data_IF_651217877747
#
_entry.id   IF_651217877747
#
_cell.length_a   1.000
_cell.length_b   1.000
_cell.length_c   1.000
_cell.angle_alpha   90.00
_cell.angle_beta   90.00
_cell.angle_gamma   90.00
#
_symmetry.space_group_name_H-M   'P 1'
#
loop_
_entity.id
_entity.type
_entity.pdbx_description
1 polymer ?
#
# COMPACT_ATOMS: atom_id res chain seq x y z
N UNK A 1 85.37 1.47 -59.38
CA UNK A 1 84.92 1.21 -57.76
C UNK A 1 84.00 2.15 -57.56
N UNK A 2 85.58 3.70 -57.70
CA UNK A 2 84.84 5.44 -57.21
C UNK A 2 83.54 5.36 -58.03
N UNK A 3 83.50 5.53 -59.11
CA UNK A 3 82.61 6.32 -60.31
C UNK A 3 80.93 5.81 -60.09
N UNK A 4 80.94 4.13 -59.27
CA UNK A 4 79.60 3.53 -58.77
C UNK A 4 79.38 4.46 -57.90
N UNK A 5 80.40 3.90 -56.83
CA UNK A 5 79.61 5.02 -55.70
C UNK A 5 79.48 6.02 -55.33
N UNK A 6 80.02 6.81 -56.60
CA UNK A 6 79.69 8.64 -56.34
C UNK A 6 78.17 8.43 -57.13
N UNK A 7 77.72 7.42 -57.65
CA UNK A 7 76.48 7.53 -58.51
C UNK A 7 75.60 6.63 -57.75
N UNK A 8 75.56 5.96 -56.37
CA UNK A 8 75.03 5.13 -55.76
C UNK A 8 74.81 6.13 -54.26
N UNK A 9 75.60 7.04 -54.24
CA UNK A 9 75.86 7.59 -52.49
C UNK A 9 74.61 8.56 -52.38
N UNK A 10 74.48 9.37 -53.74
CA UNK A 10 72.89 10.32 -53.35
C UNK A 10 71.48 9.64 -53.28
N UNK A 11 71.90 8.39 -53.98
CA UNK A 11 70.66 7.59 -53.93
C UNK A 11 70.23 7.09 -52.43
N UNK A 12 71.08 7.09 -51.69
CA UNK A 12 71.22 5.81 -50.33
C UNK A 12 71.00 7.11 -49.07
N UNK A 13 71.60 8.50 -49.84
CA UNK A 13 71.30 9.45 -48.82
C UNK A 13 69.95 10.13 -48.87
N UNK A 14 69.23 10.12 -50.10
CA UNK A 14 67.61 10.62 -50.72
C UNK A 14 66.92 9.41 -49.70
N UNK A 15 67.11 8.22 -49.83
CA UNK A 15 66.25 7.03 -48.83
C UNK A 15 66.33 7.16 -48.12
N UNK A 16 67.57 7.96 -47.72
CA UNK A 16 67.56 7.69 -45.77
C UNK A 16 66.73 9.00 -45.35
N UNK A 17 66.76 10.06 -45.81
CA UNK A 17 66.31 11.15 -45.67
C UNK A 17 64.66 11.07 -45.69
N UNK A 18 64.30 10.17 -46.65
CA UNK A 18 62.92 10.16 -47.23
C UNK A 18 61.95 8.98 -46.16
N UNK A 19 63.14 8.03 -45.25
CA UNK A 19 62.88 7.14 -44.06
C UNK A 19 62.61 8.33 -42.69
N UNK A 20 63.50 8.91 -42.77
CA UNK A 20 63.91 10.07 -41.73
C UNK A 20 62.26 10.74 -41.91
N UNK A 21 62.36 11.63 -42.46
CA UNK A 21 60.97 12.17 -42.93
C UNK A 21 59.49 11.26 -42.89
N UNK A 22 59.66 9.94 -42.89
CA UNK A 22 58.16 9.13 -42.50
C UNK A 22 58.09 8.72 -41.52
N UNK A 23 59.27 8.45 -40.44
CA UNK A 23 59.32 8.24 -39.04
C UNK A 23 59.07 9.52 -38.44
N UNK A 24 59.36 11.02 -38.67
CA UNK A 24 58.99 11.78 -37.93
C UNK A 24 57.71 12.02 -38.42
N UNK A 25 57.23 11.98 -39.11
CA UNK A 25 55.82 12.67 -39.52
C UNK A 25 54.80 11.33 -38.86
N UNK A 26 55.26 10.22 -38.75
CA UNK A 26 54.67 9.05 -38.50
C UNK A 26 54.49 9.34 -36.18
N UNK A 27 55.91 9.88 -35.85
CA UNK A 27 56.01 9.97 -34.63
C UNK A 27 54.90 11.14 -34.35
N UNK A 28 55.38 12.12 -34.97
CA UNK A 28 54.74 13.30 -34.49
C UNK A 28 53.18 13.14 -34.62
N UNK A 29 52.74 12.41 -35.43
CA UNK A 29 51.18 11.90 -35.79
C UNK A 29 50.75 10.91 -34.06
N UNK A 30 51.51 10.28 -34.07
CA UNK A 30 51.43 9.28 -33.04
C UNK A 30 51.13 10.24 -31.90
N UNK A 31 52.17 10.91 -31.37
CA UNK A 31 52.05 12.08 -30.75
C UNK A 31 50.97 12.89 -30.15
N UNK A 32 49.88 13.26 -30.94
CA UNK A 32 49.09 14.45 -31.15
C UNK A 32 47.68 13.68 -30.72
N UNK A 33 47.58 12.36 -31.39
CA UNK A 33 46.72 11.16 -31.16
C UNK A 33 46.54 10.88 -29.46
N UNK A 34 47.95 10.72 -29.01
CA UNK A 34 48.11 10.16 -27.49
C UNK A 34 47.82 11.38 -26.50
N UNK A 35 48.21 12.56 -27.47
CA UNK A 35 48.00 13.67 -26.11
C UNK A 35 46.40 14.31 -26.36
N UNK A 36 45.69 14.20 -27.10
CA UNK A 36 44.34 14.07 -27.47
C UNK A 36 43.44 13.31 -26.51
N UNK A 37 43.78 11.67 -26.50
CA UNK A 37 43.10 10.54 -25.52
C UNK A 37 43.72 11.07 -24.19
N UNK A 38 44.83 11.61 -24.16
CA UNK A 38 45.08 11.98 -22.70
C UNK A 38 44.59 13.37 -22.01
N UNK A 39 44.01 14.10 -23.14
CA UNK A 39 43.05 15.00 -22.38
C UNK A 39 41.77 14.93 -22.20
N UNK A 40 41.21 13.78 -23.21
CA UNK A 40 39.64 13.67 -23.35
C UNK A 40 39.48 12.48 -22.02
N UNK A 41 40.59 11.75 -21.07
CA UNK A 41 40.69 11.15 -20.23
C UNK A 41 40.92 11.27 -18.93
N UNK A 42 41.57 12.73 -19.16
CA UNK A 42 41.65 13.96 -17.85
C UNK A 42 40.53 14.13 -17.65
N UNK A 43 39.41 14.53 -18.62
CA UNK A 43 38.55 15.03 -19.07
C UNK A 43 37.06 14.30 -18.12
N UNK A 44 37.30 13.35 -18.72
CA UNK A 44 36.68 12.01 -18.26
C UNK A 44 36.59 12.00 -16.58
N UNK A 45 38.08 11.93 -16.38
CA UNK A 45 38.29 11.32 -15.27
C UNK A 45 37.39 12.50 -14.15
N UNK A 46 37.96 13.96 -14.34
CA UNK A 46 37.71 14.85 -13.56
C UNK A 46 35.91 14.82 -13.24
N UNK A 47 35.62 15.01 -14.66
CA UNK A 47 33.78 14.47 -14.50
C UNK A 47 33.47 13.68 -13.52
N UNK A 48 33.95 12.09 -14.18
CA UNK A 48 33.68 10.75 -12.60
C UNK A 48 33.74 11.75 -11.53
N UNK A 49 34.75 12.21 -11.37
CA UNK A 49 34.88 12.88 -9.77
C UNK A 49 33.95 13.67 -9.37
N UNK A 50 33.67 14.50 -10.01
CA UNK A 50 32.51 15.80 -10.05
C UNK A 50 31.65 14.60 -9.59
N UNK A 51 31.07 14.10 -10.41
CA UNK A 51 29.67 13.11 -10.31
C UNK A 51 29.35 12.53 -8.92
N UNK A 52 30.18 11.70 -8.77
CA UNK A 52 30.65 10.83 -7.34
C UNK A 52 30.65 11.77 -6.32
N UNK A 53 31.40 13.00 -5.97
CA UNK A 53 31.05 13.72 -5.33
C UNK A 53 30.04 14.29 -5.30
N UNK A 54 29.02 14.75 -5.97
CA UNK A 54 27.71 15.31 -5.95
C UNK A 54 26.91 13.91 -5.45
N UNK A 55 27.17 12.63 -6.35
CA UNK A 55 26.26 11.51 -5.39
C UNK A 55 26.90 11.04 -4.13
N UNK A 56 27.49 11.37 -3.95
CA UNK A 56 28.00 11.20 -2.42
C UNK A 56 27.49 12.51 -1.31
N UNK A 57 27.35 13.56 -2.08
CA UNK A 57 26.42 14.60 -1.36
C UNK A 57 24.73 14.62 -0.96
N UNK A 58 24.48 13.99 -2.13
CA UNK A 58 22.66 13.45 -2.51
C UNK A 58 22.64 12.22 -1.50
N UNK A 59 23.34 11.21 -1.31
CA UNK A 59 22.99 10.13 -0.93
C UNK A 59 23.38 10.64 0.77
N UNK A 60 24.04 10.83 1.58
CA UNK A 60 24.53 11.55 2.34
C UNK A 60 22.83 12.61 2.86
N UNK A 61 22.16 13.78 1.85
CA UNK A 61 20.98 14.04 2.02
C UNK A 61 20.15 13.15 2.28
N UNK A 62 19.70 12.13 1.28
CA UNK A 62 18.43 11.86 1.39
C UNK A 62 18.57 10.55 2.40
N UNK A 63 20.24 9.73 3.18
CA UNK A 63 20.05 9.34 4.13
C UNK A 63 19.77 10.02 5.49
N UNK A 64 20.22 11.16 5.54
CA UNK A 64 19.49 12.14 6.58
C UNK A 64 18.37 12.33 6.78
N UNK A 65 17.73 12.50 5.37
CA UNK A 65 16.46 13.18 5.52
C UNK A 65 15.24 11.48 5.75
N UNK A 66 15.64 10.55 5.25
CA UNK A 66 15.16 8.89 5.74
C UNK A 66 15.20 9.10 7.06
N UNK A 67 16.60 9.06 7.78
CA UNK A 67 16.48 8.71 9.25
C UNK A 67 15.82 9.95 10.01
N UNK A 68 15.72 10.88 9.66
CA UNK A 68 15.09 12.45 10.31
C UNK A 68 13.53 11.27 9.84
N UNK A 69 12.77 10.97 9.41
CA UNK A 69 11.72 10.73 8.47
C UNK A 69 11.15 9.23 9.69
N UNK A 70 12.03 8.24 9.93
CA UNK A 70 12.44 7.11 10.50
C UNK A 70 12.14 7.56 11.93
N UNK A 71 12.75 8.44 12.53
CA UNK A 71 12.64 8.62 13.78
C UNK A 71 11.35 9.36 13.97
N UNK A 72 10.87 10.28 13.21
CA UNK A 72 9.61 10.95 13.68
C UNK A 72 8.34 9.88 13.60
N UNK A 73 8.40 8.87 12.81
CA UNK A 73 7.61 7.94 12.67
C UNK A 73 7.79 7.04 14.01
N UNK A 74 8.71 6.50 14.44
CA UNK A 74 9.22 5.62 15.68
C UNK A 74 8.92 6.60 17.31
N UNK A 75 8.73 7.60 17.01
CA UNK A 75 7.92 8.63 18.15
C UNK A 75 6.37 8.64 18.02
N UNK A 76 5.92 9.02 16.44
CA UNK A 76 4.70 8.68 16.95
C UNK A 76 4.17 7.03 17.42
N UNK A 77 4.93 6.34 16.95
CA UNK A 77 4.25 4.76 17.14
C UNK A 77 4.56 4.75 18.87
N UNK A 78 5.59 5.35 19.50
CA UNK A 78 5.94 4.79 20.45
C UNK A 78 4.72 5.70 21.46
N UNK A 79 3.82 6.86 20.93
CA UNK A 79 3.22 7.77 21.52
C UNK A 79 1.85 6.95 20.92
N UNK A 80 1.51 6.16 20.31
CA UNK A 80 0.43 5.68 19.71
C UNK A 80 0.20 4.42 21.04
N UNK A 81 1.20 3.60 21.35
CA UNK A 81 1.45 2.43 21.99
C UNK A 81 0.85 2.76 23.31
N UNK A 82 1.29 3.73 24.05
CA UNK A 82 0.79 4.60 25.38
C UNK A 82 -0.50 4.75 25.29
N UNK A 83 -1.16 5.02 24.01
CA UNK A 83 -2.16 6.36 24.05
C UNK A 83 -3.06 4.65 24.32
N UNK A 84 -2.84 3.43 23.43
CA UNK A 84 -3.67 2.33 23.18
C UNK A 84 -3.39 1.51 24.10
N UNK A 85 -2.81 1.53 25.02
CA UNK A 85 -2.11 0.77 26.73
C UNK A 85 -3.49 1.95 27.47
N UNK A 86 -3.33 3.02 27.36
CA UNK A 86 -4.46 3.67 28.04
C UNK A 86 -5.97 3.05 27.86
N UNK A 87 -6.24 3.28 26.75
CA UNK A 87 -7.63 3.28 26.04
C UNK A 87 -7.51 1.70 26.49
N UNK A 88 -7.36 0.83 26.72
CA UNK A 88 -7.45 -0.72 27.13
C UNK A 88 -7.74 -0.66 28.33
N UNK A 89 -7.16 -0.21 29.06
CA UNK A 89 -6.88 -0.06 30.43
C UNK A 89 -8.36 0.86 31.27
N UNK A 90 -8.78 2.03 30.22
CA UNK A 90 -9.94 2.29 30.11
C UNK A 90 -11.05 1.77 29.74
N UNK A 91 -11.02 0.68 28.46
CA UNK A 91 -12.75 -0.48 28.11
C UNK A 91 -12.48 -1.00 29.48
N UNK A 92 -11.21 -1.90 29.75
CA UNK A 92 -11.50 -2.59 30.78
C UNK A 92 -12.21 -1.96 32.28
N UNK A 93 -12.05 -1.14 32.02
CA UNK A 93 -12.73 -0.28 33.80
C UNK A 93 -14.26 0.16 33.31
N UNK A 94 -14.48 0.55 32.30
CA UNK A 94 -15.92 0.95 31.93
C UNK A 94 -16.94 -0.45 31.69
N UNK A 95 -15.69 -1.77 30.95
CA UNK A 95 -16.87 -2.83 30.91
C UNK A 95 -17.26 -3.35 32.35
N UNK A 96 -15.89 -3.39 33.59
CA UNK A 96 -16.53 -3.65 34.48
C UNK A 96 -17.59 -2.59 35.16
N UNK A 97 -17.78 -1.78 35.02
CA UNK A 97 -18.95 -0.76 35.43
C UNK A 97 -19.94 -1.25 35.00
N UNK A 98 -20.32 -1.33 33.30
CA UNK A 98 -21.62 -1.91 32.72
C UNK A 98 -22.11 -3.21 33.25
N UNK A 99 -21.07 -3.95 33.49
CA UNK A 99 -21.41 -5.04 33.87
C UNK A 99 -21.81 -5.51 35.17
N UNK A 100 -21.42 -4.11 36.23
CA UNK A 100 -22.23 -3.83 37.26
C UNK A 100 -23.57 -3.21 37.43
N UNK A 101 -24.03 -2.82 36.44
CA UNK A 101 -24.83 -1.49 36.48
C UNK A 101 -26.51 -2.60 35.74
N UNK A 102 -27.62 -2.86 36.29
CA UNK A 102 -28.56 -2.92 36.11
C UNK A 102 -29.18 -2.03 35.11
N UNK A 103 -28.80 -2.98 33.86
CA UNK A 103 -29.49 -2.56 31.88
C UNK A 103 -31.03 -2.71 32.13
N UNK A 104 -31.53 -1.68 32.50
CA UNK A 104 -33.22 -1.53 32.76
C UNK A 104 -33.39 -0.79 31.22
N UNK A 105 -33.91 -1.97 30.39
CA UNK A 105 -34.28 -1.76 28.92
C UNK A 105 -35.63 -1.42 29.06
N UNK A 106 -35.94 -0.43 29.03
CA UNK A 106 -37.52 0.22 28.24
C UNK A 106 -37.88 -0.07 27.36
N UNK A 107 -38.93 -0.62 27.10
CA UNK A 107 -39.50 -1.34 25.51
C UNK A 107 -40.27 0.07 25.67
N UNK A 108 -40.05 1.32 24.78
CA UNK A 108 -41.02 2.19 24.45
C UNK A 108 -41.69 1.54 23.03
N UNK A 109 -43.01 0.67 23.36
CA UNK A 109 -43.81 0.85 22.08
C UNK A 109 -44.08 2.05 21.64
N UNK A 110 -43.77 2.39 20.54
CA UNK A 110 -43.77 3.89 19.76
C UNK A 110 -44.91 2.87 18.77
N UNK A 111 -46.32 3.53 18.81
CA UNK A 111 -47.29 3.47 18.03
C UNK A 111 -46.83 3.07 16.56
N UNK A 112 -46.73 2.71 15.84
CA UNK A 112 -46.51 2.75 14.33
C UNK A 112 -47.53 3.45 14.12
N UNK A 113 -47.30 4.86 13.16
CA UNK A 113 -48.00 4.98 12.30
C UNK A 113 -48.09 4.67 11.04
N UNK A 114 -48.87 2.93 11.34
CA UNK A 114 -49.37 2.48 10.57
C UNK A 114 -50.38 3.13 9.65
N UNK A 115 -50.50 3.80 9.07
CA UNK A 115 -51.75 4.63 8.56
C UNK A 115 -52.71 3.54 7.43
N UNK A 116 -53.90 3.71 7.87
CA UNK A 116 -55.00 2.50 6.96
C UNK A 116 -54.72 2.66 5.41
N UNK A 117 -53.57 1.66 4.48
CA UNK A 117 -53.66 2.04 3.74
C UNK A 117 -54.04 0.66 2.95
N UNK A 118 -55.85 0.88 2.46
CA UNK A 118 -56.62 -0.20 1.29
C UNK A 118 -55.84 -0.44 0.28
N UNK A 119 -55.64 -1.25 -0.48
CA UNK A 119 -55.43 -1.33 -1.88
C UNK A 119 -54.59 -2.56 -2.22
N UNK A 120 -55.41 -3.35 -2.55
CA UNK A 120 -54.98 -4.70 -3.22
C UNK A 120 -54.71 -4.76 -4.65
N UNK A 121 -53.80 -5.72 -5.58
CA UNK A 121 -54.00 -5.93 -6.74
C UNK A 121 -53.42 -7.57 -6.68
N UNK A 122 -53.87 -8.19 -7.59
CA UNK A 122 -53.89 -9.64 -7.67
C UNK A 122 -52.85 -10.08 -8.56
N UNK A 123 -51.86 -10.99 -8.40
CA UNK A 123 -51.28 -11.94 -9.01
C UNK A 123 -49.70 -11.64 -9.36
N UNK A 124 -48.59 -12.25 -8.38
CA UNK A 124 -47.60 -12.67 -9.00
C UNK A 124 -47.26 -13.83 -7.72
N UNK A 125 -47.01 -14.86 -8.69
CA UNK A 125 -46.70 -16.35 -8.84
C UNK A 125 -45.53 -16.67 -7.26
N UNK A 126 -45.63 -17.55 -6.66
CA UNK A 126 -44.50 -17.75 -5.90
C UNK A 126 -43.56 -18.50 -7.01
N UNK A 127 -42.11 -18.33 -6.70
CA UNK A 127 -41.22 -18.89 -7.51
C UNK A 127 -40.05 -19.75 -6.70
N UNK A 128 -39.91 -20.69 -6.55
CA UNK A 128 -39.59 -21.91 -5.86
C UNK A 128 -38.06 -21.57 -5.88
N UNK A 129 -37.81 -21.70 -4.28
CA UNK A 129 -36.33 -22.11 -3.60
C UNK A 129 -35.14 -21.89 -4.90
N UNK A 130 -34.22 -20.92 -4.40
CA UNK A 130 -33.40 -21.04 -4.69
C UNK A 130 -31.75 -20.42 -3.69
N UNK A 131 -30.95 -20.93 -2.98
CA UNK A 131 -30.15 -20.41 -2.20
C UNK A 131 -29.19 -19.07 -2.01
N UNK A 132 -29.41 -18.22 -0.75
CA UNK A 132 -28.39 -16.84 -1.23
C UNK A 132 -28.39 -16.78 0.35
N UNK A 133 -27.39 -17.68 1.08
CA UNK A 133 -26.86 -17.68 2.22
C UNK A 133 -26.38 -15.87 2.14
N UNK A 134 -26.60 -15.03 2.35
CA UNK A 134 -25.47 -13.48 2.65
C UNK A 134 -26.21 -12.79 3.21
N UNK A 135 -26.58 -13.25 4.54
CA UNK A 135 -26.23 -11.57 5.45
C UNK A 135 -26.89 -12.39 6.80
N UNK A 136 -26.31 -13.24 7.24
CA UNK A 136 -26.32 -13.64 8.58
C UNK A 136 -25.11 -13.09 9.09
N UNK A 137 -24.50 -12.66 8.63
CA UNK A 137 -23.08 -12.22 8.86
C UNK A 137 -22.48 -11.02 9.04
N UNK A 138 -23.00 -10.08 9.82
CA UNK A 138 -22.70 -8.74 10.15
C UNK A 138 -22.81 -8.36 11.92
N UNK A 139 -23.30 -9.03 12.80
CA UNK A 139 -23.30 -8.97 14.08
C UNK A 139 -22.51 -9.80 15.00
N UNK A 140 -21.32 -10.44 14.22
CA UNK A 140 -20.11 -11.62 14.70
C UNK A 140 -18.98 -10.26 15.00
N UNK A 141 -19.34 -9.84 16.19
CA UNK A 141 -18.03 -8.92 16.63
C UNK A 141 -18.74 -8.00 18.18
N UNK A 142 -19.68 -7.56 17.64
CA UNK A 142 -20.18 -6.43 19.06
C UNK A 142 -20.56 -6.95 19.90
N UNK A 143 -21.20 -8.91 20.34
CA UNK A 143 -21.47 -8.95 21.55
C UNK A 143 -20.55 -10.15 21.63
N UNK A 144 -20.80 -10.63 22.87
CA UNK A 144 -19.83 -11.47 23.09
C UNK A 144 -20.46 -13.47 23.17
N UNK A 145 -19.87 -14.22 22.64
CA UNK A 145 -20.55 -15.40 21.93
C UNK A 145 -22.14 -15.75 23.01
N UNK A 146 -21.59 -15.74 23.67
CA UNK A 146 -22.92 -16.23 24.77
C UNK A 146 -24.25 -15.45 24.86
N UNK A 147 -23.85 -13.39 24.67
CA UNK A 147 -24.86 -12.76 24.59
C UNK A 147 -25.49 -12.64 22.94
N UNK A 148 -24.98 -13.10 22.28
CA UNK A 148 -25.59 -13.56 20.73
C UNK A 148 -25.96 -14.82 21.16
N UNK A 149 -25.77 -15.92 21.30
CA UNK A 149 -26.71 -16.76 21.91
C UNK A 149 -27.82 -16.33 22.78
N UNK A 150 -27.55 -16.06 23.64
CA UNK A 150 -29.15 -15.68 24.54
C UNK A 150 -29.76 -14.72 23.37
N UNK A 151 -29.77 -13.71 22.79
CA UNK A 151 -30.08 -13.03 22.46
C UNK A 151 -31.54 -13.25 21.12
N UNK A 152 -30.61 -14.38 20.64
CA UNK A 152 -31.26 -15.30 19.33
C UNK A 152 -32.44 -16.18 20.30
N UNK A 153 -32.41 -16.79 21.27
CA UNK A 153 -32.72 -17.06 22.13
C UNK A 153 -34.26 -16.31 22.48
N UNK A 154 -33.91 -15.00 22.72
CA UNK A 154 -35.10 -14.38 23.20
C UNK A 154 -35.77 -14.01 21.78
N UNK A 155 -35.62 -13.63 20.65
CA UNK A 155 -36.08 -13.63 19.85
C UNK A 155 -36.88 -14.50 19.22
N UNK A 156 -36.18 -15.54 19.19
CA UNK A 156 -37.16 -17.12 18.69
C UNK A 156 -38.13 -17.34 20.17
N UNK A 157 -38.29 -16.56 21.47
CA UNK A 157 -39.28 -16.90 22.30
C UNK A 157 -40.68 -16.05 22.13
N UNK A 158 -39.79 -14.23 21.55
CA UNK A 158 -40.69 -13.44 20.73
C UNK A 158 -41.12 -13.59 19.10
N UNK A 159 -41.00 -14.55 18.45
CA UNK A 159 -41.42 -15.09 17.39
C UNK A 159 -42.98 -16.03 17.90
N UNK A 160 -42.05 -16.71 18.15
CA UNK A 160 -43.47 -17.86 19.24
C UNK A 160 -44.42 -17.25 19.82
N UNK A 161 -44.16 -16.54 20.67
CA UNK A 161 -45.50 -15.38 21.32
C UNK A 161 -46.53 -14.96 20.02
N UNK A 162 -45.79 -14.11 19.12
CA UNK A 162 -46.69 -13.49 18.26
C UNK A 162 -47.31 -14.52 17.13
N UNK A 163 -46.87 -15.62 16.96
CA UNK A 163 -47.39 -16.70 16.14
C UNK A 163 -48.56 -17.04 16.50
N UNK A 164 -48.55 -17.07 18.09
CA UNK A 164 -49.56 -17.93 18.65
C UNK A 164 -50.69 -16.81 19.28
N UNK A 165 -50.19 -15.81 19.42
CA UNK A 165 -51.40 -14.47 19.20
C UNK A 165 -51.83 -14.51 18.29
N UNK A 166 -51.30 -14.18 16.58
CA UNK A 166 -51.98 -14.06 15.42
C UNK A 166 -52.83 -15.30 15.36
N UNK A 167 -52.25 -16.26 15.98
CA UNK A 167 -53.58 -17.82 16.13
C UNK A 167 -54.77 -17.82 16.50
N UNK A 168 -54.28 -16.98 18.15
CA UNK A 168 -55.41 -17.31 18.51
C UNK A 168 -56.79 -15.75 17.71
N UNK A 169 -56.11 -14.77 17.75
CA UNK A 169 -56.90 -13.41 17.24
C UNK A 169 -57.58 -13.88 15.17
N UNK A 170 -56.60 -14.77 14.96
CA UNK A 170 -57.76 -15.36 13.45
C UNK A 170 -58.97 -16.10 13.92
N UNK A 171 -58.53 -17.27 15.03
CA UNK A 171 -59.52 -18.08 15.31
C UNK A 171 -60.88 -17.08 16.33
N UNK A 172 -60.73 -15.89 17.02
CA UNK A 172 -61.68 -15.02 18.11
C UNK A 172 -62.50 -14.29 16.67
N UNK A 173 -61.73 -13.90 15.48
CA UNK A 173 -62.13 -13.17 14.14
C UNK A 173 -63.32 -14.01 13.81
N UNK A 174 -63.02 -15.30 13.51
CA UNK A 174 -63.57 -16.69 12.79
C UNK A 174 -64.96 -16.98 13.38
N UNK A 175 -64.57 -16.92 14.79
CA UNK A 175 -65.84 -17.56 16.19
C UNK A 175 -67.14 -16.03 15.88
N UNK A 176 -66.73 -15.31 15.74
CA UNK A 176 -68.01 -14.11 15.85
C UNK A 176 -68.16 -13.43 14.24
N UNK A 177 -68.97 -13.86 13.59
CA UNK A 177 -69.87 -13.33 12.35
C UNK A 177 -70.30 -12.32 12.98
#
# INVERSE_FOLDING_TARGET
MKRFLDFVAPWLLSLALLLCLVLGFGMQHFKTKAQIVAIALKQLQDSVATQNHAAEAELERLTAERNAAQARLDQQYQQQEKTDAQAVQEIARLTGELEQRPVRVRIVSQPAACGAGRGGTAGHTAAADDAGAADAAEAYGLLPESNSRRLGAVIAEAETINAAYASCRATLINNNP
#
